data_IF_161201921160
#
_entry.id   IF_161201921160
#
_cell.length_a   1.000
_cell.length_b   1.000
_cell.length_c   1.000
_cell.angle_alpha   90.00
_cell.angle_beta   90.00
_cell.angle_gamma   90.00
#
_symmetry.space_group_name_H-M   'P 1'
#
loop_
_entity.id
_entity.type
_entity.pdbx_description
1 polymer ?
#
# COMPACT_ATOMS: atom_id res chain seq x y z
N UNK A 1 54.54 54.05 20.68
CA UNK A 1 53.15 54.16 19.83
C UNK A 1 52.44 52.62 20.31
N UNK A 2 51.36 52.36 21.50
CA UNK A 2 50.94 51.60 21.52
C UNK A 2 49.47 51.03 20.90
N UNK A 3 49.34 50.00 19.76
CA UNK A 3 48.16 49.79 19.17
C UNK A 3 47.33 48.83 20.03
N UNK A 4 46.47 50.00 20.82
CA UNK A 4 44.80 49.13 21.06
C UNK A 4 44.29 48.36 20.19
N UNK A 5 44.63 46.85 20.04
CA UNK A 5 43.78 45.97 19.90
C UNK A 5 42.25 45.94 20.35
N UNK A 6 41.68 46.84 20.34
CA UNK A 6 40.25 46.20 21.09
C UNK A 6 39.14 46.08 20.10
N UNK A 7 38.94 45.52 19.31
CA UNK A 7 37.57 45.17 17.98
C UNK A 7 37.45 43.59 18.66
N UNK A 8 38.49 42.63 19.34
CA UNK A 8 37.74 40.99 18.85
C UNK A 8 36.70 40.21 20.28
N UNK A 9 36.34 41.01 21.57
CA UNK A 9 35.77 40.21 22.16
C UNK A 9 33.86 40.70 21.40
N UNK A 10 34.00 41.96 21.08
CA UNK A 10 32.03 41.85 20.31
C UNK A 10 31.55 41.21 19.50
N UNK A 11 32.67 41.09 18.40
CA UNK A 11 32.69 40.71 17.37
C UNK A 11 32.69 38.82 17.22
N UNK A 12 33.65 38.03 18.45
CA UNK A 12 33.13 36.67 19.00
C UNK A 12 32.04 36.25 19.73
N UNK A 13 31.07 37.75 20.77
CA UNK A 13 30.10 37.32 20.95
C UNK A 13 29.31 37.58 20.21
N UNK A 14 28.56 38.17 18.49
CA UNK A 14 27.94 38.13 18.06
C UNK A 14 28.23 36.89 17.19
N UNK A 15 29.29 36.41 16.60
CA UNK A 15 29.13 34.93 16.04
C UNK A 15 28.47 34.28 16.94
N UNK A 16 28.61 33.93 18.21
CA UNK A 16 28.05 33.03 19.17
C UNK A 16 26.61 33.34 19.43
N UNK A 17 26.28 34.66 19.45
CA UNK A 17 24.57 34.61 19.24
C UNK A 17 23.91 34.34 17.80
N UNK A 18 25.01 34.68 16.51
CA UNK A 18 24.53 34.63 15.73
C UNK A 18 24.28 32.30 15.39
N UNK A 19 25.30 32.45 15.82
CA UNK A 19 25.84 30.43 15.76
C UNK A 19 24.21 29.98 16.34
N UNK A 20 24.34 30.26 17.80
CA UNK A 20 23.18 29.63 18.70
C UNK A 20 21.45 29.84 17.78
N UNK A 21 21.18 31.43 17.50
CA UNK A 21 19.99 31.25 16.56
C UNK A 21 19.52 30.60 15.26
N UNK A 22 21.21 30.60 14.16
CA UNK A 22 20.89 29.37 12.97
C UNK A 22 20.78 28.13 13.44
N UNK A 23 20.84 27.50 14.92
CA UNK A 23 21.05 26.47 15.47
C UNK A 23 19.15 26.16 15.89
N UNK A 24 18.89 27.01 16.72
CA UNK A 24 17.32 27.25 17.14
C UNK A 24 16.48 27.05 16.13
N UNK A 25 16.79 28.10 14.93
CA UNK A 25 16.17 27.61 14.02
C UNK A 25 15.88 26.19 13.34
N UNK A 26 17.25 25.65 12.88
CA UNK A 26 17.57 24.34 12.27
C UNK A 26 16.69 23.67 12.70
N UNK A 27 16.69 23.26 15.07
CA UNK A 27 16.19 22.37 15.65
C UNK A 27 14.58 22.61 15.47
N UNK A 28 14.21 23.81 14.92
CA UNK A 28 12.70 23.90 14.98
C UNK A 28 11.88 23.53 13.59
N UNK A 29 13.15 23.49 12.92
CA UNK A 29 12.92 23.18 11.23
C UNK A 29 12.90 21.69 11.21
N UNK A 30 13.93 21.16 11.64
CA UNK A 30 13.83 19.53 12.02
C UNK A 30 12.86 19.21 12.31
N UNK A 31 12.49 19.84 14.01
CA UNK A 31 11.41 19.31 14.56
C UNK A 31 9.61 19.24 13.98
N UNK A 32 9.93 20.18 12.83
CA UNK A 32 8.53 20.08 11.96
C UNK A 32 8.68 18.91 10.60
N UNK A 33 9.83 19.10 10.35
CA UNK A 33 10.34 18.12 8.97
C UNK A 33 10.16 17.07 9.98
N UNK A 34 10.53 16.27 11.20
CA UNK A 34 10.27 15.14 11.58
C UNK A 34 8.75 14.66 11.41
N UNK A 35 7.63 15.23 12.09
CA UNK A 35 6.58 15.45 12.08
C UNK A 35 5.74 15.32 11.21
N UNK A 36 6.05 16.41 10.46
CA UNK A 36 5.78 15.85 8.85
C UNK A 36 5.75 14.44 8.35
N UNK A 37 7.07 13.81 8.06
CA UNK A 37 7.71 12.41 7.92
C UNK A 37 6.48 11.91 8.51
N UNK A 38 6.70 11.41 9.70
CA UNK A 38 6.10 10.66 10.87
C UNK A 38 4.38 10.55 10.21
N UNK A 39 3.48 11.88 9.98
CA UNK A 39 2.12 11.94 9.26
C UNK A 39 2.13 11.21 7.94
N UNK A 40 3.17 11.55 7.38
CA UNK A 40 3.07 10.59 5.72
C UNK A 40 3.49 8.86 5.98
N UNK A 41 4.07 9.19 6.59
CA UNK A 41 4.04 7.04 7.43
C UNK A 41 2.88 7.08 7.82
N UNK A 42 2.17 7.11 8.71
CA UNK A 42 1.05 6.78 9.24
C UNK A 42 -0.20 6.89 8.04
N UNK A 43 -0.62 7.88 7.06
CA UNK A 43 -1.00 7.81 5.68
C UNK A 43 -0.85 7.10 4.87
N UNK A 44 0.17 6.42 4.93
CA UNK A 44 1.23 5.90 3.84
C UNK A 44 0.60 4.41 4.56
N UNK A 45 0.63 3.92 6.28
CA UNK A 45 0.16 2.63 6.40
C UNK A 45 -1.49 2.03 6.61
N UNK A 46 -2.45 3.57 6.48
CA UNK A 46 -3.64 3.13 6.05
C UNK A 46 -4.08 3.42 5.07
N UNK A 47 -3.25 3.63 4.09
CA UNK A 47 -2.99 3.58 2.90
C UNK A 47 -3.27 2.24 2.59
N UNK A 48 -2.40 1.41 3.26
CA UNK A 48 -1.82 -0.37 3.15
C UNK A 48 -3.00 -0.85 3.37
N UNK A 49 -3.41 -0.28 4.75
CA UNK A 49 -4.82 -0.88 5.23
C UNK A 49 -5.79 -1.28 4.41
N UNK A 50 -6.22 -0.03 3.61
CA UNK A 50 -7.01 -0.27 3.03
C UNK A 50 -7.08 -0.79 1.53
N UNK A 51 -6.18 -0.55 1.14
CA UNK A 51 -5.44 -1.46 -0.12
C UNK A 51 -5.65 -2.96 0.49
N UNK A 52 -5.17 -3.55 1.12
CA UNK A 52 -5.50 -5.24 1.39
C UNK A 52 -6.79 -5.25 2.03
N UNK A 53 -7.72 -4.48 2.31
CA UNK A 53 -9.38 -4.68 2.29
C UNK A 53 -9.81 -4.90 0.85
N UNK A 54 -9.09 -4.26 0.07
CA UNK A 54 -9.58 -4.15 -1.41
C UNK A 54 -8.84 -5.24 -1.95
N UNK A 55 -7.67 -6.06 -1.72
CA UNK A 55 -7.75 -7.17 -2.15
C UNK A 55 -7.80 -8.44 -1.72
N UNK A 56 -8.99 -8.22 -0.15
CA UNK A 56 -9.39 -9.66 0.50
C UNK A 56 -10.83 -9.64 -0.05
N UNK A 57 -11.30 -8.86 -1.15
CA UNK A 57 -12.59 -9.00 -1.63
C UNK A 57 -12.63 -10.68 -2.37
N UNK A 58 -13.49 -11.32 -2.81
CA UNK A 58 -13.64 -12.24 -3.58
C UNK A 58 -12.97 -11.82 -5.07
N UNK A 59 -12.56 -12.97 -6.14
CA UNK A 59 -12.26 -12.51 -7.74
C UNK A 59 -10.63 -11.71 -7.58
N UNK A 60 -10.23 -11.01 -6.52
CA UNK A 60 -8.89 -10.14 -6.77
C UNK A 60 -7.34 -11.20 -6.63
N UNK A 61 -6.82 -10.70 -7.73
CA UNK A 61 -5.71 -11.51 -7.98
C UNK A 61 -4.91 -11.36 -6.92
N UNK A 62 -5.05 -11.59 -5.37
CA UNK A 62 -4.19 -11.24 -4.11
C UNK A 62 -3.15 -11.99 -4.44
N UNK A 63 -1.94 -12.94 -4.86
CA UNK A 63 -1.11 -13.17 -5.39
C UNK A 63 -0.46 -12.78 -6.08
N UNK A 64 -0.93 -11.75 -7.24
CA UNK A 64 0.00 -10.78 -7.91
C UNK A 64 0.36 -9.21 -7.51
N UNK A 65 -0.25 -9.24 -6.61
CA UNK A 65 -0.36 -7.75 -6.05
C UNK A 65 0.12 -7.64 -4.87
N UNK A 66 0.50 -8.80 -3.70
CA UNK A 66 1.17 -8.64 -2.52
C UNK A 66 2.20 -8.29 -2.29
N UNK A 67 3.08 -9.36 -3.61
CA UNK A 67 4.67 -8.73 -4.06
C UNK A 67 5.09 -7.17 -3.78
N UNK A 68 4.24 -6.34 -4.58
CA UNK A 68 5.15 -4.75 -4.01
C UNK A 68 4.47 -4.47 -2.51
N UNK A 69 3.73 -5.02 -2.13
CA UNK A 69 3.51 -5.04 -0.59
C UNK A 69 4.33 -5.02 0.57
N UNK A 70 5.75 -6.16 0.05
CA UNK A 70 6.22 -6.64 0.68
C UNK A 70 7.44 -5.75 1.85
N UNK A 71 7.79 -4.45 0.46
CA UNK A 71 8.48 -3.60 1.43
C UNK A 71 8.31 -2.80 1.71
N UNK A 72 7.16 -2.69 2.39
CA UNK A 72 6.76 -1.71 3.25
C UNK A 72 7.19 -2.07 4.70
N UNK A 73 7.23 -2.86 5.17
CA UNK A 73 8.18 -3.64 6.39
C UNK A 73 8.96 -2.83 6.69
N UNK A 74 10.17 -3.43 5.17
CA UNK A 74 11.41 -2.49 5.81
C UNK A 74 11.11 -0.54 5.93
N UNK A 75 10.47 -0.09 5.15
CA UNK A 75 10.15 1.07 5.13
C UNK A 75 9.78 1.46 6.31
N UNK A 76 8.92 0.52 7.42
CA UNK A 76 8.27 0.89 8.39
C UNK A 76 9.25 0.94 9.59
N UNK A 77 10.35 -0.33 9.23
CA UNK A 77 11.45 -0.21 10.73
C UNK A 77 12.61 0.55 10.37
N UNK A 78 12.50 1.02 9.10
CA UNK A 78 14.17 2.11 8.87
C UNK A 78 13.36 3.59 9.21
N UNK A 79 11.81 3.97 9.30
CA UNK A 79 10.89 4.82 9.82
C UNK A 79 11.59 5.02 11.26
N UNK A 80 11.33 4.03 12.35
CA UNK A 80 11.19 3.56 13.59
C UNK A 80 12.62 3.81 14.06
N UNK A 81 13.73 3.32 12.89
CA UNK A 81 15.05 3.56 13.28
C UNK A 81 15.44 5.24 13.36
N UNK A 82 14.86 5.60 12.58
CA UNK A 82 15.37 7.34 11.74
C UNK A 82 14.58 8.36 12.91
N UNK A 83 13.65 7.73 13.76
CA UNK A 83 13.18 8.64 14.72
C UNK A 83 13.76 8.25 16.22
N UNK A 84 14.16 7.20 16.47
CA UNK A 84 14.97 6.73 17.55
C UNK A 84 16.39 7.52 17.31
N UNK A 85 17.09 7.68 16.11
CA UNK A 85 17.95 8.42 15.79
C UNK A 85 18.26 9.95 16.27
N UNK A 86 16.57 10.14 15.70
CA UNK A 86 16.41 11.92 15.63
C UNK A 86 16.18 12.01 16.94
N UNK A 87 15.43 11.45 18.14
CA UNK A 87 15.59 11.67 19.27
C UNK A 87 16.64 11.50 20.31
N UNK A 88 17.97 10.85 19.72
CA UNK A 88 19.14 11.18 20.37
C UNK A 88 19.80 12.44 19.98
N UNK A 89 19.69 12.87 18.52
CA UNK A 89 20.28 13.83 17.97
C UNK A 89 19.85 15.11 18.89
N UNK A 90 18.41 15.11 19.22
CA UNK A 90 17.60 16.30 19.27
C UNK A 90 17.89 16.17 20.76
N UNK A 91 18.03 15.50 21.69
CA UNK A 91 18.09 15.74 22.79
C UNK A 91 18.90 16.60 24.07
N UNK A 92 20.48 16.57 23.04
CA UNK A 92 21.61 17.09 23.75
C UNK A 92 21.13 18.99 23.66
N UNK A 93 20.27 19.47 23.01
CA UNK A 93 19.84 20.61 22.11
C UNK A 93 18.37 21.09 23.15
N UNK A 94 18.39 20.93 24.59
CA UNK A 94 17.38 22.02 25.22
C UNK A 94 17.61 23.42 25.44
N UNK A 95 17.00 24.43 25.68
CA UNK A 95 17.51 26.05 25.78
C UNK A 95 18.52 26.18 26.45
N UNK A 96 18.70 25.42 27.26
CA UNK A 96 19.70 25.60 28.60
C UNK A 96 21.04 25.14 28.04
N UNK A 97 21.11 23.66 27.34
CA UNK A 97 22.40 23.83 26.47
C UNK A 97 22.82 24.51 25.19
N UNK A 98 21.65 25.08 24.33
CA UNK A 98 22.11 25.99 24.13
C UNK A 98 22.61 26.99 24.44
N UNK A 99 21.72 27.56 25.42
CA UNK A 99 22.78 28.68 26.02
C UNK A 99 24.20 28.67 26.24
N UNK A 100 24.61 27.79 27.17
CA UNK A 100 25.93 27.60 27.67
C UNK A 100 26.66 26.67 26.56
N UNK A 101 26.23 26.76 25.38
CA UNK A 101 27.43 25.74 24.49
C UNK A 101 28.17 26.67 23.76
N UNK A 102 29.35 25.93 23.57
CA UNK A 102 30.53 27.31 22.52
C UNK A 102 30.43 27.04 21.46
N UNK A 103 31.68 27.67 20.73
CA UNK A 103 31.07 27.92 18.70
C UNK A 103 31.28 27.11 18.23
N UNK A 104 32.07 25.86 18.58
CA UNK A 104 32.58 24.62 17.74
C UNK A 104 31.30 23.92 17.92
N UNK A 105 30.74 23.86 19.32
CA UNK A 105 29.50 22.52 19.53
C UNK A 105 28.70 22.88 18.67
N UNK A 106 27.99 24.15 18.62
CA UNK A 106 27.27 24.88 17.90
C UNK A 106 27.27 24.79 16.20
N UNK A 107 29.15 24.72 15.67
CA UNK A 107 28.91 24.85 14.29
C UNK A 107 28.76 22.88 14.47
N UNK A 108 29.40 21.81 15.00
CA UNK A 108 28.90 20.72 15.08
C UNK A 108 27.70 20.48 15.07
N UNK A 109 26.38 20.53 15.56
CA UNK A 109 25.25 20.72 15.43
C UNK A 109 24.35 21.27 14.60
N UNK A 110 24.77 22.51 13.99
CA UNK A 110 24.47 23.20 12.73
C UNK A 110 24.97 22.18 11.84
N UNK A 111 25.49 21.76 11.40
CA UNK A 111 26.14 20.22 10.33
C UNK A 111 25.48 19.48 10.40
N UNK A 112 25.21 18.82 11.47
CA UNK A 112 23.93 17.57 11.54
C UNK A 112 22.89 17.93 11.49
N UNK A 113 21.91 19.01 11.87
CA UNK A 113 21.11 19.82 11.34
C UNK A 113 20.86 19.97 10.16
N UNK A 114 21.44 20.91 9.51
CA UNK A 114 21.44 20.79 8.32
C UNK A 114 21.74 19.86 7.21
N UNK A 115 22.49 18.47 7.67
CA UNK A 115 22.48 16.78 7.21
C UNK A 115 20.87 16.34 7.39
N UNK A 116 20.88 15.83 8.36
CA UNK A 116 19.07 15.72 8.82
C UNK A 116 17.81 16.55 7.86
N UNK A 117 18.00 17.52 7.76
CA UNK A 117 16.75 18.40 7.11
C UNK A 117 16.63 18.17 5.50
N UNK A 118 18.11 17.63 4.94
CA UNK A 118 18.61 17.48 3.56
C UNK A 118 17.61 15.97 3.37
N UNK A 119 18.08 15.05 4.29
CA UNK A 119 18.28 13.70 4.14
C UNK A 119 16.38 13.32 4.33
N UNK A 120 15.75 14.39 5.19
CA UNK A 120 14.16 14.29 5.86
C UNK A 120 13.92 14.43 4.39
N UNK A 121 13.97 15.68 3.56
CA UNK A 121 13.73 16.28 2.57
C UNK A 121 13.42 15.12 1.28
N UNK A 122 14.61 14.33 1.73
CA UNK A 122 14.95 13.04 0.55
C UNK A 122 13.46 12.35 0.34
N UNK A 123 13.43 11.64 1.82
CA UNK A 123 12.68 10.47 2.87
C UNK A 123 11.30 11.30 2.55
N UNK A 124 11.15 12.39 2.24
CA UNK A 124 9.68 12.63 2.68
C UNK A 124 9.14 12.69 0.85
N UNK A 125 9.95 13.25 -0.08
CA UNK A 125 9.63 12.96 -1.39
C UNK A 125 9.51 11.23 -2.03
N UNK A 126 9.86 10.71 -1.29
CA UNK A 126 10.02 9.02 -1.67
C UNK A 126 8.71 8.96 -1.06
N UNK A 127 8.29 8.88 0.41
CA UNK A 127 7.12 8.49 0.85
C UNK A 127 5.78 9.13 -0.01
N UNK A 128 6.21 10.74 -0.69
CA UNK A 128 4.93 10.71 -1.46
C UNK A 128 4.62 10.24 -2.61
N UNK A 129 5.99 9.65 -2.95
CA UNK A 129 6.00 9.14 -4.07
C UNK A 129 5.00 7.87 -4.26
N UNK A 130 5.78 6.95 -3.27
CA UNK A 130 5.03 5.52 -2.86
C UNK A 130 3.50 5.88 -2.13
N UNK A 131 3.30 6.98 -1.53
CA UNK A 131 1.79 7.13 -0.99
C UNK A 131 0.67 7.00 -2.69
N UNK A 132 1.21 8.26 -3.80
CA UNK A 132 0.66 8.52 -4.82
C UNK A 132 0.46 7.04 -5.56
N UNK A 133 1.50 6.41 -5.68
CA UNK A 133 1.25 5.08 -6.63
C UNK A 133 0.63 4.27 -5.83
N UNK A 134 0.75 3.72 -4.26
CA UNK A 134 -0.43 3.08 -3.85
C UNK A 134 -1.81 3.33 -3.89
N UNK A 135 -1.96 4.84 -3.45
CA UNK A 135 -3.48 5.90 -3.91
C UNK A 135 -4.06 5.29 -5.67
N UNK A 136 -3.30 5.47 -6.10
CA UNK A 136 -3.31 4.93 -8.10
C UNK A 136 -3.67 3.31 -8.16
N UNK A 137 -2.61 2.37 -7.43
CA UNK A 137 -3.24 1.22 -7.81
C UNK A 137 -4.00 0.92 -6.63
N UNK A 138 -4.83 1.63 -5.72
CA UNK A 138 -6.17 1.09 -5.13
C UNK A 138 -6.94 1.70 -5.86
N UNK A 139 -7.00 2.58 -6.60
CA UNK A 139 -8.31 3.49 -7.59
C UNK A 139 -8.05 2.25 -8.79
N UNK A 140 -7.64 1.76 -8.72
CA UNK A 140 -7.30 0.74 -10.09
C UNK A 140 -8.13 -0.60 -10.22
N UNK A 141 -7.56 -0.96 -8.16
CA UNK A 141 -8.03 -1.86 -8.05
C UNK A 141 -9.77 -2.15 -7.48
N UNK A 142 -10.28 -0.87 -7.17
CA UNK A 142 -11.69 -0.55 -6.89
C UNK A 142 -12.42 -0.42 -8.30
N UNK A 143 -11.76 -0.32 -9.26
CA UNK A 143 -12.37 -0.51 -10.52
C UNK A 143 -12.24 -1.74 -10.62
N UNK A 144 -11.30 -2.37 -10.73
CA UNK A 144 -11.23 -3.73 -11.30
C UNK A 144 -12.42 -4.41 -10.43
N UNK A 145 -12.21 -4.47 -8.91
CA UNK A 145 -13.55 -5.02 -8.01
C UNK A 145 -15.09 -4.42 -8.46
N UNK A 146 -15.09 -3.74 -9.08
CA UNK A 146 -16.57 -3.28 -9.06
C UNK A 146 -17.02 -3.69 -10.47
N UNK A 147 -16.01 -3.88 -11.61
CA UNK A 147 -16.19 -5.10 -12.63
C UNK A 147 -16.22 -6.25 -12.76
N UNK A 148 -15.47 -6.78 -11.25
CA UNK A 148 -15.69 -8.26 -11.14
C UNK A 148 -16.75 -8.14 -10.78
N UNK A 149 -17.46 -7.50 -9.38
CA UNK A 149 -18.69 -7.87 -8.92
C UNK A 149 -19.60 -7.76 -9.83
N UNK A 150 -20.33 -7.27 -10.47
CA UNK A 150 -20.83 -7.06 -11.12
C UNK A 150 -21.43 -8.65 -12.55
N UNK A 151 -20.03 -9.10 -13.12
CA UNK A 151 -19.90 -10.20 -13.80
C UNK A 151 -20.35 -11.28 -12.58
N UNK A 152 -19.57 -11.52 -11.55
CA UNK A 152 -19.38 -12.54 -10.33
C UNK A 152 -20.51 -12.76 -10.30
N UNK A 153 -21.52 -12.07 -9.72
CA UNK A 153 -22.47 -12.42 -8.90
C UNK A 153 -23.73 -12.89 -9.95
N UNK A 154 -23.69 -12.74 -11.38
CA UNK A 154 -24.45 -13.45 -12.39
C UNK A 154 -24.20 -14.46 -12.27
N UNK A 155 -22.38 -14.46 -12.72
CA UNK A 155 -21.79 -16.19 -12.79
C UNK A 155 -22.23 -16.94 -12.03
N UNK A 156 -22.23 -16.80 -10.58
CA UNK A 156 -22.58 -17.36 -9.24
C UNK A 156 -24.10 -17.79 -9.82
N UNK A 157 -25.10 -16.96 -9.56
CA UNK A 157 -26.35 -17.08 -10.24
C UNK A 157 -26.96 -17.87 -11.09
N UNK A 158 -26.12 -18.13 -12.39
CA UNK A 158 -26.04 -18.45 -13.17
C UNK A 158 -25.72 -20.30 -12.88
N UNK A 159 -24.90 -20.11 -12.60
CA UNK A 159 -24.18 -21.88 -11.85
C UNK A 159 -25.11 -22.53 -11.04
N UNK A 160 -25.39 -21.79 -10.11
CA UNK A 160 -26.33 -21.97 -8.95
C UNK A 160 -28.19 -22.98 -9.58
N UNK A 161 -28.28 -22.06 -10.58
CA UNK A 161 -29.22 -22.20 -11.57
C UNK A 161 -28.91 -23.66 -12.50
N UNK A 162 -27.94 -23.87 -12.58
CA UNK A 162 -27.10 -24.86 -13.24
C UNK A 162 -27.10 -26.01 -12.61
N UNK A 163 -26.76 -26.32 -11.96
CA UNK A 163 -26.88 -27.21 -10.31
C UNK A 163 -28.65 -27.58 -10.22
N UNK A 164 -28.87 -26.84 -9.96
CA UNK A 164 -30.58 -26.83 -9.70
C UNK A 164 -31.05 -27.95 -10.53
N UNK A 165 -31.16 -27.08 -11.95
CA UNK A 165 -31.55 -28.04 -12.88
C UNK A 165 -31.18 -29.30 -13.28
N UNK A 166 -29.85 -29.56 -12.76
CA UNK A 166 -29.33 -30.81 -13.04
C UNK A 166 -30.02 -32.01 -12.32
N UNK A 167 -30.15 -31.25 -10.61
CA UNK A 167 -30.55 -31.87 -9.83
C UNK A 167 -32.12 -32.43 -9.79
N UNK A 168 -32.82 -31.42 -10.98
CA UNK A 168 -33.94 -31.77 -11.44
C UNK A 168 -34.47 -32.64 -12.54
N UNK A 169 -32.90 -32.76 -13.45
CA UNK A 169 -33.11 -33.65 -14.51
C UNK A 169 -33.44 -35.05 -14.17
N UNK A 170 -33.46 -35.76 -15.44
CA UNK A 170 -33.85 -37.26 -15.07
C UNK A 170 -32.14 -37.95 -14.53
N UNK A 171 -31.80 -38.85 -13.30
CA UNK A 171 -30.52 -39.15 -13.52
C UNK A 171 -30.19 -40.43 -14.27
N UNK A 172 -31.45 -41.28 -14.51
CA UNK A 172 -31.32 -42.15 -15.57
C UNK A 172 -30.99 -42.60 -17.35
N UNK A 173 -30.75 -41.19 -17.79
CA UNK A 173 -30.27 -40.61 -18.70
C UNK A 173 -28.44 -40.75 -18.68
N UNK A 174 -28.35 -41.43 -19.74
CA UNK A 174 -26.53 -41.65 -19.70
C UNK A 174 -26.17 -40.39 -19.87
N UNK A 175 -26.17 -39.45 -20.17
CA UNK A 175 -25.94 -38.26 -20.19
C UNK A 175 -25.83 -37.09 -18.85
N UNK A 176 -26.47 -37.85 -17.84
CA UNK A 176 -26.46 -36.94 -16.84
C UNK A 176 -25.14 -37.23 -16.37
N UNK A 177 -24.76 -38.09 -16.15
CA UNK A 177 -23.25 -38.19 -15.34
C UNK A 177 -21.86 -37.28 -15.96
N UNK A 178 -22.02 -37.36 -17.45
CA UNK A 178 -21.02 -36.48 -18.26
C UNK A 178 -21.28 -34.97 -17.37
N UNK A 179 -22.68 -34.42 -17.63
CA UNK A 179 -23.14 -32.96 -17.48
C UNK A 179 -22.36 -32.84 -16.03
N UNK A 180 -22.83 -33.62 -14.99
CA UNK A 180 -22.26 -33.22 -13.80
C UNK A 180 -21.22 -33.04 -13.61
N UNK A 181 -20.27 -33.88 -14.08
CA UNK A 181 -18.40 -33.54 -14.27
C UNK A 181 -18.78 -32.30 -14.68
N UNK A 182 -18.65 -31.87 -15.91
CA UNK A 182 -18.44 -31.04 -16.62
C UNK A 182 -19.05 -29.65 -15.81
N UNK A 183 -19.89 -29.70 -14.98
CA UNK A 183 -20.62 -29.23 -13.90
C UNK A 183 -19.37 -28.42 -12.97
N UNK A 184 -19.24 -29.59 -12.15
CA UNK A 184 -18.05 -29.58 -11.00
C UNK A 184 -16.79 -29.21 -11.63
N UNK A 185 -16.14 -29.23 -12.91
CA UNK A 185 -14.98 -28.77 -13.49
C UNK A 185 -15.37 -27.35 -13.50
N UNK A 186 -16.35 -26.68 -13.26
CA UNK A 186 -16.58 -25.38 -13.79
C UNK A 186 -16.73 -25.03 -12.39
N UNK A 187 -17.47 -25.60 -11.52
CA UNK A 187 -17.39 -24.92 -10.22
C UNK A 187 -15.83 -24.78 -9.10
N UNK A 188 -15.13 -25.70 -9.79
CA UNK A 188 -14.08 -26.12 -9.27
C UNK A 188 -12.86 -24.73 -9.67
N UNK A 189 -13.46 -24.11 -11.26
CA UNK A 189 -12.49 -23.12 -11.64
C UNK A 189 -13.72 -21.94 -11.23
N UNK A 190 -14.78 -21.76 -10.78
CA UNK A 190 -14.98 -20.58 -10.01
C UNK A 190 -14.76 -20.26 -8.64
N UNK A 191 -14.31 -21.73 -7.96
CA UNK A 191 -13.84 -21.24 -6.70
C UNK A 191 -12.23 -21.18 -6.86
N UNK A 192 -11.36 -21.31 -7.89
CA UNK A 192 -10.30 -21.06 -7.90
C UNK A 192 -9.97 -19.67 -8.20
N UNK A 193 -11.05 -19.13 -9.10
CA UNK A 193 -11.03 -17.36 -9.21
C UNK A 193 -11.70 -16.73 -7.85
N UNK A 194 -12.35 -17.51 -7.22
CA UNK A 194 -13.13 -16.69 -6.21
C UNK A 194 -12.09 -16.45 -4.98
N UNK A 195 -11.38 -17.51 -4.88
CA UNK A 195 -9.64 -18.14 -4.16
C UNK A 195 -8.59 -17.00 -4.20
N UNK A 196 -9.33 -16.03 -5.64
CA UNK A 196 -7.76 -14.95 -6.02
C UNK A 196 -6.97 -16.08 -6.76
N UNK A 197 -6.74 -17.53 -6.74
CA UNK A 197 -5.60 -17.97 -7.21
C UNK A 197 -5.38 -17.85 -8.58
N UNK A 198 -6.02 -17.31 -9.47
CA UNK A 198 -5.74 -16.91 -10.75
C UNK A 198 -4.61 -15.94 -10.95
N UNK A 199 -3.43 -16.53 -11.64
CA UNK A 199 -2.45 -15.58 -11.91
C UNK A 199 -2.80 -14.47 -13.33
N UNK A 200 -2.64 -13.08 -13.26
CA UNK A 200 -3.02 -12.26 -14.04
C UNK A 200 -1.97 -12.37 -15.01
N UNK A 201 -2.52 -12.53 -16.35
CA UNK A 201 -2.22 -13.05 -17.64
C UNK A 201 -2.23 -12.19 -18.65
N UNK A 202 -1.26 -11.17 -19.33
CA UNK A 202 -1.36 -10.14 -19.68
C UNK A 202 -1.90 -10.20 -20.84
N UNK A 203 -2.65 -11.08 -21.37
CA UNK A 203 -3.63 -11.45 -22.35
C UNK A 203 -4.88 -11.45 -21.71
N UNK A 204 -5.25 -11.66 -20.96
CA UNK A 204 -6.73 -12.35 -20.45
C UNK A 204 -6.54 -11.55 -18.97
N UNK A 205 -8.33 -10.79 -18.83
CA UNK A 205 -8.80 -9.77 -17.53
C UNK A 205 -9.06 -10.91 -17.04
N UNK A 206 -9.30 -10.94 -15.77
CA UNK A 206 -10.43 -11.61 -14.49
C UNK A 206 -11.88 -11.55 -14.81
N UNK A 207 -12.13 -10.11 -15.26
CA UNK A 207 -13.37 -10.39 -15.56
C UNK A 207 -14.03 -11.07 -16.88
N UNK A 208 -13.36 -11.77 -17.84
CA UNK A 208 -12.86 -12.14 -19.14
C UNK A 208 -13.35 -13.87 -18.92
N UNK A 209 -12.36 -14.01 -17.70
CA UNK A 209 -12.74 -15.58 -17.09
C UNK A 209 -13.95 -15.56 -16.60
N UNK A 210 -14.64 -14.88 -15.80
CA UNK A 210 -16.04 -14.80 -15.65
C UNK A 210 -17.40 -15.22 -16.32
N UNK A 211 -16.78 -14.23 -17.67
CA UNK A 211 -17.46 -14.37 -19.10
C UNK A 211 -17.50 -15.63 -19.74
N UNK A 212 -16.53 -16.21 -19.82
CA UNK A 212 -16.11 -17.89 -19.73
C UNK A 212 -16.69 -18.49 -19.49
N UNK A 213 -16.91 -18.88 -18.39
CA UNK A 213 -17.49 -19.56 -17.25
C UNK A 213 -18.72 -19.35 -17.51
N UNK A 214 -19.35 -18.27 -17.51
CA UNK A 214 -21.02 -18.28 -17.63
C UNK A 214 -20.98 -18.46 -19.14
N UNK A 215 -20.85 -17.85 -20.23
CA UNK A 215 -20.94 -18.76 -21.74
C UNK A 215 -21.12 -20.36 -21.45
N UNK A 216 -19.98 -21.08 -20.68
CA UNK A 216 -20.19 -22.27 -20.22
C UNK A 216 -21.18 -23.26 -19.87
N UNK A 217 -21.53 -22.51 -18.62
CA UNK A 217 -22.41 -22.66 -17.66
C UNK A 217 -24.02 -22.25 -18.74
N UNK A 218 -24.22 -21.48 -19.11
CA UNK A 218 -25.19 -21.12 -20.06
C UNK A 218 -25.23 -22.32 -20.99
N UNK A 219 -24.26 -22.66 -21.54
CA UNK A 219 -24.15 -23.88 -23.08
C UNK A 219 -24.44 -25.15 -22.11
N UNK A 220 -24.40 -25.62 -20.75
CA UNK A 220 -24.69 -26.56 -19.54
C UNK A 220 -25.96 -26.49 -19.47
N UNK A 221 -26.91 -25.42 -19.19
CA UNK A 221 -28.31 -25.40 -19.12
C UNK A 221 -28.77 -25.74 -20.16
N UNK A 222 -28.78 -25.53 -20.94
CA UNK A 222 -29.25 -25.36 -22.37
C UNK A 222 -29.52 -27.38 -22.88
N UNK A 223 -28.25 -27.91 -22.78
CA UNK A 223 -28.13 -29.16 -22.34
C UNK A 223 -28.72 -29.91 -21.30
N UNK A 224 -28.39 -29.77 -20.05
CA UNK A 224 -29.67 -30.38 -19.07
C UNK A 224 -31.25 -29.78 -18.99
N UNK A 225 -31.59 -28.98 -19.80
CA UNK A 225 -32.61 -28.52 -20.02
C UNK A 225 -33.51 -29.65 -21.17
N UNK A 226 -32.75 -30.45 -22.04
CA UNK A 226 -33.25 -31.88 -23.29
C UNK A 226 -33.40 -32.54 -22.16
N UNK A 227 -32.56 -33.24 -21.26
CA UNK A 227 -33.02 -33.88 -19.76
C UNK A 227 -33.77 -34.20 -18.91
N UNK A 228 -34.71 -33.07 -19.04
CA UNK A 228 -36.10 -32.74 -18.63
C UNK A 228 -37.25 -34.01 -18.66
N UNK A 229 -37.32 -34.35 -17.76
CA UNK A 229 -38.53 -35.54 -18.55
C UNK A 229 -39.72 -35.17 -18.99
N UNK A 230 -40.22 -35.58 -19.86
CA UNK A 230 -41.52 -34.89 -20.54
C UNK A 230 -42.43 -34.83 -19.36
N UNK A 231 -43.27 -34.00 -18.87
CA UNK A 231 -44.62 -33.81 -19.00
C UNK A 231 -45.87 -33.70 -19.36
#
# INVERSE_FOLDING_TARGET
MLRRSRGRPAHAADKLTARRNELAELIRRADRAHVTVGYRMDELLEARRLFEDVLDAPGMPRKAVREPLNDLTAVQDHHHQATAEYGQMRAPWDDAALAGSDLDTLTAGVKQFKRYLKDNASALKSLETLLRSLQETRSTMEDLRSRITLVRDRVLASFTAAEQELAWSNPMDPRHRPLAVRLHALGDALAALEAGRTELNRVRHIPDRYRDIDAKVMHLRDEIRVLRPWR
#
